data_IF_215757560238
#
_entry.id   IF_215757560238
#
_cell.length_a   1.000
_cell.length_b   1.000
_cell.length_c   1.000
_cell.angle_alpha   90.00
_cell.angle_beta   90.00
_cell.angle_gamma   90.00
#
_symmetry.space_group_name_H-M   'P 1'
#
loop_
_entity.id
_entity.type
_entity.pdbx_description
1 polymer ?
#
# COMPACT_ATOMS: atom_id res chain seq x y z
N UNK A 1 2.51 -7.27 -18.18
CA UNK A 1 3.81 -7.99 -18.48
C UNK A 1 2.80 -9.02 -17.80
N UNK A 2 3.07 -10.28 -18.81
CA UNK A 2 2.04 -11.31 -18.98
C UNK A 2 2.30 -12.49 -17.62
N UNK A 3 2.14 -12.62 -16.59
CA UNK A 3 2.83 -13.37 -15.93
C UNK A 3 2.62 -14.78 -16.34
N UNK A 4 3.92 -15.34 -16.78
CA UNK A 4 4.31 -17.11 -17.49
C UNK A 4 3.68 -17.80 -16.08
N UNK A 5 2.93 -18.77 -17.18
CA UNK A 5 2.36 -20.04 -16.29
C UNK A 5 3.71 -20.59 -15.43
N UNK A 6 4.85 -20.04 -15.55
CA UNK A 6 5.82 -20.95 -14.81
C UNK A 6 6.05 -20.01 -13.17
N UNK A 7 6.31 -18.89 -13.75
CA UNK A 7 5.49 -17.80 -12.32
C UNK A 7 4.85 -18.20 -11.24
N UNK A 8 3.20 -18.31 -12.20
CA UNK A 8 2.87 -18.40 -11.28
C UNK A 8 2.45 -19.98 -10.07
N UNK A 9 3.22 -21.33 -10.99
CA UNK A 9 3.29 -22.71 -9.89
C UNK A 9 4.78 -22.33 -9.25
N UNK A 10 5.95 -21.09 -9.42
CA UNK A 10 6.46 -21.01 -8.53
C UNK A 10 5.91 -19.79 -7.60
N UNK A 11 5.44 -19.11 -7.26
CA UNK A 11 4.61 -18.16 -6.09
C UNK A 11 3.89 -19.26 -5.00
N UNK A 12 2.74 -20.14 -6.41
CA UNK A 12 1.90 -21.08 -5.55
C UNK A 12 2.81 -21.59 -4.74
N UNK A 13 3.93 -23.04 -5.31
CA UNK A 13 4.53 -23.67 -4.60
C UNK A 13 5.09 -23.19 -3.02
N UNK A 14 5.48 -21.86 -3.26
CA UNK A 14 6.42 -20.77 -2.24
C UNK A 14 5.37 -20.72 -1.09
N UNK A 15 4.28 -20.18 -1.76
CA UNK A 15 3.35 -19.54 -0.40
C UNK A 15 2.92 -20.38 0.43
N UNK A 16 2.63 -22.01 -0.25
CA UNK A 16 2.02 -23.40 0.19
C UNK A 16 3.40 -23.43 1.18
N UNK A 17 4.63 -23.18 0.71
CA UNK A 17 5.94 -23.96 2.26
C UNK A 17 5.74 -22.61 3.15
N UNK A 18 5.49 -21.56 2.73
CA UNK A 18 5.34 -20.41 3.85
C UNK A 18 4.34 -20.66 4.74
N UNK A 19 2.83 -20.96 4.33
CA UNK A 19 1.98 -21.48 5.49
C UNK A 19 2.47 -22.86 5.98
N UNK A 20 2.52 -23.67 5.23
CA UNK A 20 3.10 -24.56 6.31
C UNK A 20 4.22 -24.55 7.49
N UNK A 21 4.89 -23.85 7.17
CA UNK A 21 5.75 -23.48 8.09
C UNK A 21 5.36 -22.36 9.41
N UNK A 22 4.67 -21.51 8.65
CA UNK A 22 3.77 -21.05 9.40
C UNK A 22 2.87 -21.31 10.69
N UNK A 23 2.11 -23.09 9.85
CA UNK A 23 1.42 -23.66 11.01
C UNK A 23 1.98 -24.53 11.63
N UNK A 24 3.48 -24.38 11.01
CA UNK A 24 3.76 -25.68 12.02
C UNK A 24 3.75 -27.30 11.16
N UNK A 25 3.15 -27.21 10.58
CA UNK A 25 1.99 -28.20 10.22
C UNK A 25 3.34 -29.15 9.09
N UNK A 26 3.45 -30.37 8.50
CA UNK A 26 3.84 -31.36 7.90
C UNK A 26 3.21 -31.89 6.66
N UNK A 27 3.91 -31.93 5.66
CA UNK A 27 2.74 -32.30 5.08
C UNK A 27 2.53 -33.69 4.72
N UNK A 28 2.66 -34.40 5.62
CA UNK A 28 2.00 -35.95 6.11
C UNK A 28 0.47 -35.74 6.44
N UNK A 29 0.62 -34.60 7.42
CA UNK A 29 -0.44 -34.25 8.31
C UNK A 29 -1.93 -33.36 7.11
N UNK A 30 -1.58 -32.28 6.16
CA UNK A 30 -2.24 -31.69 5.53
C UNK A 30 -2.96 -33.10 4.51
N UNK A 31 -2.05 -33.92 4.12
CA UNK A 31 -2.20 -34.18 3.25
C UNK A 31 -3.46 -35.62 3.86
N UNK A 32 -3.13 -36.04 5.14
CA UNK A 32 -4.49 -36.89 5.95
C UNK A 32 -5.08 -36.23 6.28
N UNK A 33 -5.23 -34.75 7.00
CA UNK A 33 -6.88 -34.12 6.72
C UNK A 33 -7.50 -33.47 5.90
N UNK A 34 -6.97 -33.58 4.85
CA UNK A 34 -7.30 -33.22 3.73
C UNK A 34 -7.75 -34.09 2.75
N UNK A 35 -7.71 -35.57 2.77
CA UNK A 35 -7.71 -36.31 2.07
C UNK A 35 -6.79 -36.86 0.97
N UNK A 36 -6.24 -35.78 0.59
CA UNK A 36 -5.06 -35.70 -0.52
C UNK A 36 -4.24 -36.95 -0.84
N UNK A 37 -3.99 -37.13 -2.17
CA UNK A 37 -2.94 -37.84 -1.93
C UNK A 37 -1.19 -37.60 -2.44
N UNK A 38 -0.78 -38.30 -1.38
CA UNK A 38 0.73 -37.36 -0.58
C UNK A 38 1.50 -36.78 -2.19
N UNK A 39 1.24 -37.67 -3.44
CA UNK A 39 2.08 -37.11 -4.63
C UNK A 39 1.50 -35.86 -5.26
N UNK A 40 0.68 -35.83 -5.13
CA UNK A 40 0.31 -34.60 -5.79
C UNK A 40 0.54 -33.52 -5.12
N UNK A 41 0.00 -33.39 -4.06
CA UNK A 41 0.64 -32.25 -3.16
C UNK A 41 2.44 -32.55 -3.07
N UNK A 42 3.06 -33.28 -3.47
CA UNK A 42 4.51 -33.24 -3.38
C UNK A 42 4.74 -32.40 -4.73
N UNK A 43 3.88 -32.86 -5.87
CA UNK A 43 4.30 -32.12 -6.97
C UNK A 43 3.79 -30.48 -6.86
N UNK A 44 2.68 -30.08 -6.03
CA UNK A 44 2.13 -28.56 -5.65
C UNK A 44 3.58 -28.07 -5.08
N UNK A 45 3.78 -28.63 -4.57
CA UNK A 45 5.19 -27.87 -3.24
C UNK A 45 6.59 -28.16 -4.17
N UNK A 46 6.63 -28.56 -4.98
CA UNK A 46 7.94 -28.98 -6.11
C UNK A 46 7.65 -27.54 -7.35
N UNK A 47 6.52 -27.10 -7.48
CA UNK A 47 6.11 -26.28 -8.20
C UNK A 47 6.30 -27.42 -9.83
N UNK A 48 5.90 -28.50 -9.73
CA UNK A 48 5.58 -29.45 -11.01
C UNK A 48 4.57 -28.78 -11.45
N UNK A 49 3.47 -29.32 -10.93
CA UNK A 49 2.02 -28.99 -11.01
C UNK A 49 1.06 -27.78 -10.52
N UNK A 50 0.24 -27.14 -11.07
CA UNK A 50 -0.71 -26.10 -10.66
C UNK A 50 -2.31 -26.99 -9.69
N UNK A 51 -2.37 -26.61 -8.51
CA UNK A 51 -3.21 -27.04 -8.13
C UNK A 51 -4.33 -26.52 -8.25
N UNK A 52 -5.82 -27.28 -8.88
CA UNK A 52 -6.46 -26.90 -9.17
C UNK A 52 -7.83 -25.85 -8.45
N UNK A 53 -8.16 -24.78 -8.60
CA UNK A 53 -8.81 -24.11 -7.63
C UNK A 53 -9.41 -24.20 -6.62
N UNK A 54 -10.25 -25.71 -6.54
CA UNK A 54 -10.91 -26.27 -5.07
C UNK A 54 -9.65 -26.91 -4.00
N UNK A 55 -8.84 -27.18 -4.64
CA UNK A 55 -7.79 -28.02 -4.00
C UNK A 55 -7.29 -26.60 -3.11
N UNK A 56 -6.74 -25.06 -3.62
CA UNK A 56 -6.53 -24.34 -3.10
C UNK A 56 -7.38 -23.50 -2.19
N UNK A 57 -8.83 -23.95 -2.47
CA UNK A 57 -10.11 -23.35 -1.78
C UNK A 57 -10.00 -24.44 -0.31
N UNK A 58 -9.71 -25.79 -0.60
CA UNK A 58 -9.45 -26.25 0.76
C UNK A 58 -8.37 -26.11 1.48
N UNK A 59 -7.20 -25.99 0.62
CA UNK A 59 -5.94 -25.28 1.57
C UNK A 59 -6.18 -24.31 2.28
N UNK A 60 -6.88 -23.35 1.59
CA UNK A 60 -7.21 -21.67 2.22
C UNK A 60 -8.04 -22.13 3.28
N UNK A 61 -9.30 -23.19 3.80
CA UNK A 61 -9.75 -23.04 4.50
C UNK A 61 -9.15 -24.11 5.61
N UNK A 62 -8.21 -24.70 5.48
CA UNK A 62 -7.60 -25.56 6.19
C UNK A 62 -6.00 -24.40 7.10
N UNK A 63 -5.80 -23.43 6.21
CA UNK A 63 -4.62 -22.51 7.00
C UNK A 63 -5.73 -21.27 7.31
N UNK A 64 -6.77 -20.93 6.92
CA UNK A 64 -7.66 -19.59 7.31
C UNK A 64 -7.05 -18.60 6.74
N UNK A 65 -7.26 -18.96 5.35
CA UNK A 65 -6.84 -17.73 4.33
C UNK A 65 -7.96 -18.11 2.84
N UNK A 66 -7.63 -17.13 2.49
CA UNK A 66 -8.47 -17.02 0.61
C UNK A 66 -7.74 -18.27 -0.07
N UNK A 67 -8.06 -18.04 -1.05
CA UNK A 67 -7.97 -19.43 -1.91
C UNK A 67 -6.85 -18.33 -2.64
N UNK A 68 -7.40 -17.24 -3.19
CA UNK A 68 -6.47 -15.82 -3.44
C UNK A 68 -4.49 -15.70 -3.42
N UNK A 69 -4.95 -15.85 -1.65
CA UNK A 69 -3.69 -15.14 -0.83
C UNK A 69 -2.28 -16.41 -1.51
N UNK A 70 -2.74 -17.59 -2.12
CA UNK A 70 -1.56 -18.42 -2.78
C UNK A 70 -0.98 -17.64 -3.75
N UNK A 71 -1.83 -17.33 -4.62
CA UNK A 71 -1.17 -16.20 -5.95
C UNK A 71 -0.36 -15.15 -5.62
N UNK A 72 -0.64 -14.67 -4.53
CA UNK A 72 0.30 -12.99 -4.00
C UNK A 72 1.99 -13.61 -4.18
N UNK A 73 2.34 -12.29 -4.53
CA UNK A 73 3.94 -12.21 -4.68
C UNK A 73 4.31 -11.66 -3.16
N UNK A 74 5.22 -11.95 -2.80
CA UNK A 74 6.25 -11.02 -1.43
C UNK A 74 6.23 -9.68 -2.00
N UNK A 75 6.68 -9.63 -3.00
CA UNK A 75 6.67 -8.02 -3.53
C UNK A 75 5.34 -7.05 -3.91
N UNK A 76 4.45 -8.08 -4.30
CA UNK A 76 2.78 -7.34 -3.65
C UNK A 76 2.79 -7.09 -2.55
N UNK A 77 3.07 -7.71 -2.01
CA UNK A 77 2.78 -7.70 -0.50
C UNK A 77 3.28 -6.63 0.33
N UNK A 78 5.05 -6.44 0.04
CA UNK A 78 5.65 -5.03 0.08
C UNK A 78 4.82 -4.08 -0.49
N UNK A 79 4.56 -4.14 -1.52
CA UNK A 79 3.87 -2.99 -2.12
C UNK A 79 2.40 -2.46 -1.73
N UNK A 80 1.86 -3.18 -1.07
CA UNK A 80 0.63 -3.27 -0.21
C UNK A 80 0.87 -2.42 1.00
N UNK A 81 1.81 -3.12 1.95
CA UNK A 81 2.57 -2.36 2.75
C UNK A 81 2.92 -0.78 2.72
N UNK A 82 3.44 -0.77 2.05
CA UNK A 82 4.13 0.61 1.77
C UNK A 82 3.18 1.57 1.00
N UNK A 83 2.35 1.42 0.05
CA UNK A 83 0.94 1.94 0.18
C UNK A 83 0.37 1.93 1.49
N UNK A 84 0.19 1.63 2.12
CA UNK A 84 -0.51 1.35 3.59
C UNK A 84 0.88 2.53 4.53
N UNK A 85 1.94 2.41 4.38
CA UNK A 85 2.58 3.18 5.28
C UNK A 85 2.67 4.80 4.41
N UNK A 86 2.37 4.95 3.22
CA UNK A 86 1.84 5.84 2.95
C UNK A 86 0.60 6.30 2.98
N UNK A 87 -0.52 5.84 3.07
CA UNK A 87 -1.52 6.07 3.61
C UNK A 87 -1.64 6.43 5.40
N UNK A 88 -0.98 5.65 5.93
CA UNK A 88 -0.78 6.26 7.70
C UNK A 88 0.43 7.46 7.49
N UNK A 89 0.75 7.95 6.69
CA UNK A 89 1.93 9.17 6.81
C UNK A 89 0.89 9.98 6.61
N UNK A 90 0.12 9.72 5.42
CA UNK A 90 -1.08 10.61 5.03
C UNK A 90 -2.59 10.92 6.07
N UNK A 91 -2.49 9.63 6.72
CA UNK A 91 -3.15 10.27 8.03
C UNK A 91 -2.46 11.05 9.10
N UNK A 92 -1.30 11.80 8.89
CA UNK A 92 -0.22 12.83 9.78
C UNK A 92 -0.87 13.79 9.29
N UNK A 93 -1.60 14.04 7.97
CA UNK A 93 -2.41 15.47 7.64
C UNK A 93 -3.79 15.75 8.31
N UNK A 94 -3.12 16.99 8.61
CA UNK A 94 -3.90 17.49 9.72
C UNK A 94 -4.72 18.77 8.38
N UNK A 95 -6.15 19.03 8.74
CA UNK A 95 -6.89 20.53 8.39
C UNK A 95 -6.49 21.20 8.42
N UNK A 96 -6.15 22.62 8.28
CA UNK A 96 -5.43 23.64 8.38
C UNK A 96 -6.41 24.80 9.26
N UNK A 97 -7.81 24.22 9.55
CA UNK A 97 -8.55 24.62 10.39
C UNK A 97 -8.47 24.41 11.87
N UNK A 98 -8.00 23.48 11.97
CA UNK A 98 -7.32 22.71 13.09
C UNK A 98 -6.47 23.75 14.08
N UNK A 99 -5.41 24.39 13.06
CA UNK A 99 -4.42 25.56 13.17
C UNK A 99 -5.18 26.52 14.32
N UNK A 100 -6.05 26.90 14.05
CA UNK A 100 -7.17 28.25 14.57
C UNK A 100 -7.48 28.12 15.87
N UNK A 101 -7.59 26.50 16.33
CA UNK A 101 -7.57 25.94 18.05
C UNK A 101 -6.68 25.69 18.64
N UNK A 102 -5.23 25.83 18.03
CA UNK A 102 -4.19 25.02 18.47
C UNK A 102 -2.99 26.57 19.52
N UNK A 103 -2.19 26.00 20.44
CA UNK A 103 -1.63 26.78 20.87
C UNK A 103 -0.08 26.59 19.98
N UNK A 104 0.99 27.13 19.70
CA UNK A 104 2.33 27.56 19.32
C UNK A 104 2.99 26.44 19.50
N UNK A 105 2.95 26.10 20.86
CA UNK A 105 3.65 24.84 20.97
C UNK A 105 3.38 23.25 21.34
N UNK A 106 1.87 23.38 21.21
CA UNK A 106 0.92 22.08 20.57
C UNK A 106 1.10 21.78 18.90
N UNK A 107 1.72 23.65 18.58
CA UNK A 107 2.01 23.34 16.74
C UNK A 107 3.12 22.65 16.49
N UNK A 108 3.86 22.87 17.05
CA UNK A 108 5.15 22.77 17.11
C UNK A 108 6.00 21.16 18.03
N UNK A 109 4.81 20.32 18.58
CA UNK A 109 4.93 19.16 19.50
C UNK A 109 4.18 18.17 18.02
N UNK A 110 3.26 18.61 17.25
CA UNK A 110 2.87 17.96 15.80
C UNK A 110 3.56 18.10 14.86
N UNK A 111 4.51 19.23 14.64
CA UNK A 111 5.15 19.10 13.37
C UNK A 111 6.35 17.95 13.86
N UNK A 112 7.01 18.12 14.88
CA UNK A 112 8.03 17.39 15.47
C UNK A 112 7.42 15.80 15.46
N UNK A 113 6.21 15.56 15.71
CA UNK A 113 5.78 14.38 16.14
C UNK A 113 5.49 13.98 14.05
N UNK A 114 5.42 14.28 13.35
CA UNK A 114 5.84 14.19 11.99
C UNK A 114 3.99 14.45 11.08
N UNK A 115 3.79 15.32 11.85
CA UNK A 115 2.43 15.56 11.59
C UNK A 115 2.63 16.90 10.47
N UNK A 116 1.70 16.82 9.45
CA UNK A 116 1.80 17.86 8.26
C UNK A 116 0.24 18.80 8.44
N UNK A 117 -0.03 20.24 7.68
CA UNK A 117 -0.87 20.05 7.31
C UNK A 117 -1.47 20.62 5.93
N UNK A 118 -2.41 19.96 5.68
CA UNK A 118 -3.33 20.59 4.25
C UNK A 118 -3.27 21.99 3.96
N UNK A 119 -2.75 22.01 2.86
CA UNK A 119 -2.87 24.02 2.31
C UNK A 119 -4.18 23.55 2.11
N UNK A 120 -4.71 24.78 2.37
CA UNK A 120 -6.07 25.26 1.61
C UNK A 120 -6.13 25.47 0.29
N UNK A 121 -7.09 24.85 -0.52
CA UNK A 121 -7.12 25.36 -1.74
C UNK A 121 -7.68 26.35 -2.59
N UNK A 122 -6.93 27.10 -3.64
CA UNK A 122 -7.29 28.91 -3.74
C UNK A 122 -8.76 28.95 -3.69
N UNK A 123 -9.65 27.74 -4.12
CA UNK A 123 -10.91 27.50 -4.15
C UNK A 123 -11.61 27.84 -2.84
N UNK A 124 -11.05 26.84 -2.23
CA UNK A 124 -11.46 27.31 -0.48
C UNK A 124 -11.27 28.46 -0.05
N UNK A 125 -9.92 29.28 -0.66
CA UNK A 125 -10.08 30.36 0.66
C UNK A 125 -10.53 31.80 0.24
N UNK A 126 -11.53 31.48 -0.94
CA UNK A 126 -12.17 32.60 -1.44
C UNK A 126 -13.39 32.51 -1.13
N UNK A 127 -13.80 31.13 -0.74
CA UNK A 127 -15.08 30.93 -0.27
C UNK A 127 -14.84 31.17 1.11
N UNK A 128 -13.83 31.24 1.86
CA UNK A 128 -13.71 31.54 3.37
C UNK A 128 -13.91 33.11 3.58
N UNK A 129 -12.86 33.22 2.81
CA UNK A 129 -12.73 34.88 3.06
C UNK A 129 -13.28 36.11 2.07
N UNK A 130 -14.77 35.23 1.74
CA UNK A 130 -15.30 36.24 0.26
C UNK A 130 -14.72 37.13 0.14
N UNK A 131 -13.46 37.26 -0.41
CA UNK A 131 -12.98 38.33 -1.44
C UNK A 131 -12.91 37.93 -2.49
N UNK A 132 -13.06 38.73 -3.76
CA UNK A 132 -13.65 38.13 -5.32
C UNK A 132 -11.67 37.86 -5.06
N UNK A 133 -11.48 36.92 -6.65
CA UNK A 133 -9.97 36.95 -6.97
C UNK A 133 -9.91 38.21 -7.89
N UNK A 134 -8.77 39.08 -6.95
CA UNK A 134 -8.05 39.96 -7.44
C UNK A 134 -6.90 39.26 -7.86
N UNK A 135 -7.20 39.64 -9.71
CA UNK A 135 -5.60 39.34 -10.65
C UNK A 135 -4.97 40.56 -10.02
N UNK A 136 -3.10 39.88 -9.44
CA UNK A 136 -2.91 40.93 -9.31
C UNK A 136 -2.95 42.51 -9.97
N UNK A 137 -2.89 43.49 -9.81
CA UNK A 137 -2.53 44.64 -10.49
C UNK A 137 -0.75 44.56 -10.44
N UNK A 138 -0.57 44.57 -12.23
CA UNK A 138 0.47 44.82 -12.72
C UNK A 138 1.37 45.36 -11.73
N UNK A 139 2.46 44.88 -11.35
CA UNK A 139 3.48 45.98 -10.26
C UNK A 139 4.02 46.72 -11.14
N UNK A 140 4.18 47.81 -11.38
CA UNK A 140 5.21 48.61 -12.07
C UNK A 140 6.56 48.47 -11.54
N UNK A 141 6.94 47.75 -11.77
CA UNK A 141 8.78 47.06 -11.06
C UNK A 141 9.82 48.50 -11.58
N UNK A 142 9.39 49.93 -11.73
CA UNK A 142 9.59 50.77 -12.69
C UNK A 142 10.58 50.16 -14.27
N UNK A 143 11.43 51.18 -14.33
CA UNK A 143 12.19 51.53 -15.59
C UNK A 143 13.73 50.11 -15.46
N UNK A 144 13.84 49.34 -16.33
CA UNK A 144 15.38 48.29 -15.49
C UNK A 144 16.33 49.35 -15.01
N UNK A 145 16.77 49.27 -14.09
CA UNK A 145 18.08 49.93 -13.54
C UNK A 145 19.22 48.63 -13.92
N UNK A 146 19.49 48.84 -15.26
CA UNK A 146 20.39 47.96 -15.10
C UNK A 146 21.00 48.04 -16.84
N UNK A 147 21.81 48.17 -17.72
CA UNK A 147 22.69 47.75 -18.62
C UNK A 147 22.46 46.82 -18.85
N UNK A 148 21.34 45.77 -19.62
CA UNK A 148 21.55 44.49 -19.99
C UNK A 148 23.26 44.63 -20.37
N UNK A 149 24.34 43.60 -20.01
CA UNK A 149 25.89 42.76 -20.24
C UNK A 149 25.38 41.62 -20.98
N UNK A 150 25.38 41.77 -22.13
CA UNK A 150 24.97 40.37 -23.20
C UNK A 150 26.49 39.95 -23.17
#
# INVERSE_FOLDING_TARGET
MQLSNEDIRITISNNIKFYLNKEGKSRKEVCKDLGLKYTTFCDWINAKTIPNYGSLEQLGKYFGIEAWDFYRSSEDQIRRLSIYAQELEKGRLLDMSIIDNLDDEQIKKLLESGFRFKHRTLEEYIRLSGKPMQASEEYEWGEPVGREIW
#
